data_IF_042283597211
#
_entry.id   IF_042283597211
#
_cell.length_a   1.000
_cell.length_b   1.000
_cell.length_c   1.000
_cell.angle_alpha   90.00
_cell.angle_beta   90.00
_cell.angle_gamma   90.00
#
_symmetry.space_group_name_H-M   'P 1'
#
loop_
_entity.id
_entity.type
_entity.pdbx_description
1 polymer ?
#
# COMPACT_ATOMS: atom_id res chain seq x y z
N UNK A 1 -2.79 18.09 -19.92
CA UNK A 1 -2.78 16.81 -19.82
C UNK A 1 -3.17 16.72 -18.31
N UNK A 2 -3.70 15.92 -17.98
CA UNK A 2 -4.22 15.54 -16.11
C UNK A 2 -2.75 14.75 -15.52
N UNK A 3 -2.18 15.82 -14.15
CA UNK A 3 -1.13 14.79 -13.81
C UNK A 3 -1.40 14.23 -13.06
N UNK A 4 -0.72 12.49 -12.92
CA UNK A 4 -0.70 11.43 -12.50
C UNK A 4 -1.47 11.85 -11.11
N UNK A 5 -2.47 10.82 -10.40
CA UNK A 5 -3.44 11.08 -8.98
C UNK A 5 -2.72 11.18 -8.27
N UNK A 6 -3.12 11.40 -6.89
CA UNK A 6 -2.02 10.83 -5.43
C UNK A 6 -2.76 9.29 -5.25
N UNK A 7 -3.63 8.70 -5.46
CA UNK A 7 -3.93 7.63 -6.06
C UNK A 7 -2.99 6.64 -6.94
N UNK A 8 -2.53 7.20 -7.92
CA UNK A 8 -1.68 6.56 -8.99
C UNK A 8 -0.03 6.21 -8.57
N UNK A 9 0.28 7.35 -7.72
CA UNK A 9 1.83 7.94 -7.21
C UNK A 9 1.58 6.76 -5.96
N UNK A 10 0.88 6.27 -5.11
CA UNK A 10 0.69 5.95 -4.09
C UNK A 10 0.63 4.19 -4.62
N UNK A 11 -0.09 3.75 -5.40
CA UNK A 11 -0.42 2.07 -6.68
C UNK A 11 1.42 1.63 -6.68
N UNK A 12 1.96 2.89 -7.06
CA UNK A 12 3.08 3.16 -7.90
C UNK A 12 4.23 2.43 -6.56
N UNK A 13 4.33 2.87 -5.84
CA UNK A 13 5.45 3.14 -4.48
C UNK A 13 4.67 1.57 -3.97
N UNK A 14 3.84 1.40 -3.61
CA UNK A 14 3.11 -0.02 -3.40
C UNK A 14 3.63 -1.10 -3.87
N UNK A 15 3.69 -1.32 -5.46
CA UNK A 15 3.99 -1.67 -6.38
C UNK A 15 5.36 -2.16 -6.04
N UNK A 16 6.41 -1.43 -6.02
CA UNK A 16 7.66 -1.03 -5.97
C UNK A 16 7.80 -1.65 -4.56
N UNK A 17 7.06 -1.66 -2.88
CA UNK A 17 7.62 -1.92 -1.67
C UNK A 17 7.32 -3.58 -1.86
N UNK A 18 6.21 -3.66 -2.75
CA UNK A 18 5.53 -5.23 -2.38
C UNK A 18 6.23 -6.26 -3.02
N UNK A 19 7.37 -5.61 -4.24
CA UNK A 19 8.45 -6.50 -4.83
C UNK A 19 9.45 -6.75 -4.20
N UNK A 20 9.66 -6.23 -2.72
CA UNK A 20 10.60 -6.51 -1.52
C UNK A 20 10.15 -7.48 -0.38
N UNK A 21 8.83 -6.48 -0.37
CA UNK A 21 8.14 -6.95 0.87
C UNK A 21 6.30 -7.34 0.57
N UNK A 22 7.04 -8.58 0.81
CA UNK A 22 5.83 -9.60 0.86
C UNK A 22 4.51 -10.32 1.89
N UNK A 23 4.97 -10.82 2.42
CA UNK A 23 4.98 -11.27 3.67
C UNK A 23 4.90 -12.60 3.11
N UNK A 24 4.43 -13.60 4.61
CA UNK A 24 4.49 -14.76 4.14
C UNK A 24 4.13 -15.55 5.98
N UNK A 25 3.46 -16.61 5.79
CA UNK A 25 3.19 -17.27 7.24
C UNK A 25 3.33 -16.83 8.28
N UNK A 26 4.59 -17.30 8.61
CA UNK A 26 5.46 -16.87 9.37
C UNK A 26 5.59 -15.42 9.93
N UNK A 27 6.00 -14.58 9.11
CA UNK A 27 5.96 -13.17 8.82
C UNK A 27 4.84 -12.80 7.97
N UNK A 28 3.25 -12.03 8.34
CA UNK A 28 2.99 -11.69 7.52
C UNK A 28 2.89 -10.33 7.38
N UNK A 29 2.85 -9.15 6.22
CA UNK A 29 2.63 -8.17 6.09
C UNK A 29 1.79 -7.95 6.93
N UNK A 30 1.93 -5.95 7.22
CA UNK A 30 0.67 -5.19 7.52
C UNK A 30 0.56 -4.55 6.18
N UNK A 31 -0.87 -4.36 5.60
CA UNK A 31 -1.77 -3.68 4.83
C UNK A 31 -2.13 -2.37 5.83
N UNK A 32 -2.16 -0.64 4.84
CA UNK A 32 -2.37 -0.24 5.72
C UNK A 32 -2.97 0.81 4.54
N UNK A 33 -4.44 1.28 4.42
CA UNK A 33 -5.02 1.96 3.96
C UNK A 33 -5.46 3.60 4.54
N UNK A 34 -5.46 4.88 3.78
CA UNK A 34 -5.31 5.42 4.43
C UNK A 34 -6.47 6.31 3.67
N UNK A 35 -7.42 7.26 4.75
CA UNK A 35 -8.45 8.25 3.62
C UNK A 35 -8.37 9.73 4.44
N UNK A 36 -9.51 11.01 4.51
CA UNK A 36 -9.05 11.84 5.08
C UNK A 36 -9.52 11.95 6.87
N UNK A 37 -10.57 10.73 7.02
CA UNK A 37 -10.96 10.87 8.25
C UNK A 37 -10.46 9.46 9.15
N UNK A 38 -9.81 8.71 8.32
CA UNK A 38 -9.35 7.30 8.97
C UNK A 38 -8.36 6.95 8.98
N UNK A 39 -7.87 5.53 9.19
CA UNK A 39 -6.84 4.56 8.88
C UNK A 39 -7.29 3.39 9.05
N UNK A 40 -7.13 2.70 8.18
CA UNK A 40 -7.45 0.89 8.13
C UNK A 40 -6.35 0.13 8.06
N UNK A 41 -5.61 -0.65 8.46
CA UNK A 41 -4.99 -2.07 8.03
C UNK A 41 -5.22 -3.50 8.91
N UNK A 42 -4.76 -4.38 8.01
CA UNK A 42 -4.54 -5.66 7.84
C UNK A 42 -3.69 -6.17 7.66
N UNK A 43 -3.45 -7.24 8.81
CA UNK A 43 -2.29 -8.34 8.86
C UNK A 43 -2.84 -9.26 7.55
N UNK A 44 -1.62 -9.17 6.52
CA UNK A 44 -1.91 -10.08 4.98
C UNK A 44 -0.74 -11.09 5.04
#
# INVERSE_FOLDING_TARGET
MKGETKREKRQRRHKKVRAKIRGNFQRPRLCVFRSLNHIYAQII
#
